data_IF_142003755892
#
_entry.id   IF_142003755892
#
_cell.length_a   1.000
_cell.length_b   1.000
_cell.length_c   1.000
_cell.angle_alpha   90.00
_cell.angle_beta   90.00
_cell.angle_gamma   90.00
#
_symmetry.space_group_name_H-M   'P 1'
#
loop_
_entity.id
_entity.type
_entity.pdbx_description
1 polymer ?
#
# COMPACT_ATOMS: atom_id res chain seq x y z
N UNK A 1 -52.39 -49.58 -46.92
CA UNK A 1 -51.73 -48.83 -45.69
C UNK A 1 -50.50 -47.92 -45.59
N UNK A 2 -51.34 -46.68 -45.55
CA UNK A 2 -50.62 -45.77 -45.58
C UNK A 2 -51.19 -44.37 -44.96
N UNK A 3 -50.40 -44.23 -43.54
CA UNK A 3 -51.66 -42.96 -42.69
C UNK A 3 -51.07 -42.05 -43.13
N UNK A 4 -51.83 -41.20 -43.17
CA UNK A 4 -51.62 -39.57 -42.77
C UNK A 4 -50.54 -38.44 -42.05
N UNK A 5 -50.99 -37.34 -42.35
CA UNK A 5 -51.62 -36.44 -42.04
C UNK A 5 -51.39 -34.96 -42.39
N UNK A 6 -51.91 -33.88 -42.88
CA UNK A 6 -51.65 -32.58 -42.83
C UNK A 6 -51.54 -31.55 -41.60
N UNK A 7 -50.85 -31.05 -41.31
CA UNK A 7 -51.08 -29.23 -40.61
C UNK A 7 -50.58 -29.05 -38.95
N UNK A 8 -49.92 -28.15 -39.22
CA UNK A 8 -50.39 -26.97 -38.03
C UNK A 8 -49.33 -25.75 -38.09
N UNK A 9 -49.95 -24.56 -37.80
CA UNK A 9 -49.15 -23.23 -38.04
C UNK A 9 -49.00 -21.97 -36.84
N UNK A 10 -47.77 -21.83 -36.77
CA UNK A 10 -47.62 -20.62 -35.44
C UNK A 10 -46.02 -20.13 -35.78
N UNK A 11 -46.19 -18.46 -36.36
CA UNK A 11 -45.14 -17.96 -35.76
C UNK A 11 -44.19 -17.45 -34.46
N UNK A 12 -43.58 -16.48 -34.04
CA UNK A 12 -42.42 -15.75 -35.16
C UNK A 12 -41.08 -15.49 -34.46
N UNK A 13 -40.42 -14.55 -34.99
CA UNK A 13 -39.15 -13.13 -34.07
C UNK A 13 -38.37 -13.05 -35.76
N UNK A 14 -38.19 -11.60 -36.09
CA UNK A 14 -37.44 -11.26 -36.31
C UNK A 14 -35.95 -10.49 -35.49
N UNK A 15 -34.98 -10.89 -36.14
CA UNK A 15 -33.92 -10.30 -35.17
C UNK A 15 -33.18 -9.39 -37.02
N UNK A 16 -33.08 -8.19 -37.02
CA UNK A 16 -31.98 -8.01 -38.00
C UNK A 16 -30.52 -7.98 -37.76
N UNK A 17 -29.82 -8.61 -38.78
CA UNK A 17 -28.47 -8.17 -38.45
C UNK A 17 -28.16 -6.67 -39.10
N UNK A 18 -27.95 -5.58 -38.19
CA UNK A 18 -27.52 -4.40 -38.94
C UNK A 18 -26.11 -4.31 -38.16
N UNK A 19 -24.91 -4.26 -39.13
CA UNK A 19 -23.96 -3.33 -38.91
C UNK A 19 -23.76 -2.17 -37.92
N UNK A 20 -22.51 -2.57 -37.09
CA UNK A 20 -22.03 -1.00 -36.53
C UNK A 20 -20.73 -1.43 -36.08
N UNK A 21 -19.63 -0.86 -37.33
CA UNK A 21 -18.48 -0.33 -37.26
C UNK A 21 -17.20 -0.91 -35.84
N UNK A 22 -16.43 -1.72 -36.57
CA UNK A 22 -14.72 -1.30 -36.11
C UNK A 22 -14.38 0.09 -35.76
N UNK A 23 -14.75 0.17 -34.71
CA UNK A 23 -13.87 1.37 -34.13
C UNK A 23 -13.87 1.51 -32.65
N UNK A 24 -12.92 0.96 -31.41
CA UNK A 24 -11.56 1.79 -31.85
C UNK A 24 -10.50 0.55 -31.29
N UNK A 25 -9.31 0.70 -32.44
CA UNK A 25 -8.37 -0.98 -31.65
C UNK A 25 -7.34 0.01 -31.18
N UNK A 26 -7.46 1.74 -31.28
CA UNK A 26 -6.20 2.51 -30.48
C UNK A 26 -6.63 3.04 -29.29
N UNK A 27 -7.11 2.32 -28.13
CA UNK A 27 -6.95 3.01 -26.58
C UNK A 27 -5.27 2.84 -26.42
N UNK A 28 -4.57 3.39 -26.75
CA UNK A 28 -2.83 2.75 -25.54
C UNK A 28 -3.39 3.00 -24.37
N UNK A 29 -3.02 1.99 -23.87
CA UNK A 29 -2.80 1.95 -22.24
C UNK A 29 -2.36 2.71 -21.95
N UNK A 30 -2.59 3.92 -21.73
CA UNK A 30 -2.28 5.35 -20.75
C UNK A 30 -2.74 4.64 -19.69
N UNK A 31 -1.40 4.32 -19.08
CA UNK A 31 -0.49 4.01 -17.83
C UNK A 31 -1.45 5.15 -16.96
N UNK A 32 -2.49 5.71 -16.67
CA UNK A 32 -3.30 7.04 -15.93
C UNK A 32 -2.26 6.46 -14.78
N UNK A 33 -1.40 7.32 -13.72
CA UNK A 33 -0.50 7.32 -13.28
C UNK A 33 -1.36 7.75 -12.02
N UNK A 34 -2.33 7.37 -11.18
CA UNK A 34 -3.30 7.70 -10.32
C UNK A 34 -2.74 8.83 -9.42
N UNK A 35 -1.68 8.39 -8.88
CA UNK A 35 -0.63 8.87 -7.86
C UNK A 35 -0.53 10.75 -8.02
N UNK A 36 -1.16 11.40 -6.57
CA UNK A 36 -0.88 12.90 -6.59
C UNK A 36 0.52 13.60 -6.35
N UNK A 37 1.57 12.25 -5.58
CA UNK A 37 2.17 12.63 -4.96
C UNK A 37 4.05 11.99 -5.41
N UNK A 38 4.84 12.44 -5.47
CA UNK A 38 6.22 11.72 -5.84
C UNK A 38 6.39 10.47 -4.58
N UNK A 39 7.15 9.40 -5.11
CA UNK A 39 7.66 8.36 -4.62
C UNK A 39 9.37 8.75 -4.60
N UNK A 40 9.78 8.43 -3.40
CA UNK A 40 11.19 8.20 -3.75
C UNK A 40 11.96 7.28 -3.16
N UNK A 41 12.65 6.25 -3.49
CA UNK A 41 13.22 5.42 -3.32
C UNK A 41 14.55 5.74 -1.90
N UNK A 42 14.04 6.08 -0.99
CA UNK A 42 14.33 6.61 0.38
C UNK A 42 15.16 5.50 1.08
N UNK A 43 16.34 4.49 0.78
CA UNK A 43 16.74 3.44 1.76
C UNK A 43 17.04 3.45 3.01
N UNK A 44 15.96 4.59 3.79
CA UNK A 44 16.13 5.15 5.54
C UNK A 44 16.02 3.79 6.21
N UNK A 45 16.88 3.43 6.93
CA UNK A 45 16.46 2.90 8.44
C UNK A 45 15.86 3.10 9.35
N UNK A 46 14.68 2.32 9.43
CA UNK A 46 13.40 2.46 10.47
C UNK A 46 13.36 1.52 11.56
N UNK A 47 12.33 2.15 12.14
CA UNK A 47 12.03 1.20 13.24
C UNK A 47 10.52 1.28 13.66
N UNK A 48 10.02 0.18 13.19
CA UNK A 48 8.30 0.06 13.86
C UNK A 48 8.06 -0.54 14.87
N UNK A 49 7.02 0.24 15.39
CA UNK A 49 6.46 -0.05 16.79
C UNK A 49 4.71 -0.31 16.86
N UNK A 50 3.81 -1.82 16.79
CA UNK A 50 2.83 -1.55 16.56
C UNK A 50 2.64 -2.45 17.73
N UNK A 51 1.09 -3.26 17.63
CA UNK A 51 0.03 -4.02 18.18
C UNK A 51 -0.53 -5.22 17.06
N UNK A 52 0.04 -6.81 17.43
CA UNK A 52 -0.07 -7.83 16.80
C UNK A 52 -1.74 -7.68 16.57
N UNK A 53 -2.92 -8.77 16.05
CA UNK A 53 -3.91 -8.44 16.50
C UNK A 53 -4.36 -9.12 17.48
N UNK A 54 -3.55 -10.42 18.02
CA UNK A 54 -3.42 -11.28 19.55
C UNK A 54 -2.65 -10.05 20.42
N UNK A 55 -2.81 -8.78 20.46
CA UNK A 55 -2.71 -7.62 21.35
C UNK A 55 -1.09 -7.19 21.67
N UNK A 56 0.07 -8.57 21.30
CA UNK A 56 1.57 -8.26 21.67
C UNK A 56 1.61 -7.16 21.02
N UNK A 57 2.58 -6.02 21.38
CA UNK A 57 3.30 -4.84 21.20
C UNK A 57 4.66 -5.76 20.60
N UNK A 58 5.00 -5.43 19.77
CA UNK A 58 5.97 -6.12 18.58
C UNK A 58 7.38 -4.70 18.33
N UNK A 59 8.55 -4.61 18.18
CA UNK A 59 9.46 -3.68 17.75
C UNK A 59 10.48 -4.60 16.85
N UNK A 60 10.04 -4.25 15.53
CA UNK A 60 11.03 -4.30 14.28
C UNK A 60 12.15 -3.62 14.04
N UNK A 61 12.83 -3.73 13.30
CA UNK A 61 14.02 -2.79 12.87
C UNK A 61 13.90 -3.39 11.35
N UNK A 62 13.69 -1.84 10.37
CA UNK A 62 13.57 -2.37 8.73
C UNK A 62 13.86 -1.24 8.08
N UNK A 63 14.24 -1.59 6.98
CA UNK A 63 14.61 -0.73 5.82
C UNK A 63 13.24 0.17 4.95
N UNK A 64 13.13 1.23 4.89
CA UNK A 64 12.28 1.53 4.04
C UNK A 64 12.54 1.48 2.28
N UNK A 65 11.85 1.37 1.77
CA UNK A 65 11.66 1.43 0.17
C UNK A 65 11.60 1.85 -0.79
N UNK A 66 10.14 2.83 -0.30
CA UNK A 66 9.64 3.96 -1.29
C UNK A 66 8.91 4.87 0.07
N UNK A 67 8.99 5.94 0.18
CA UNK A 67 8.49 7.49 0.76
C UNK A 67 8.04 8.03 -0.18
N UNK A 68 6.35 8.52 0.52
CA UNK A 68 5.55 9.96 -0.01
C UNK A 68 5.22 10.13 0.69
N UNK A 69 5.08 11.75 0.91
CA UNK A 69 4.08 12.56 2.06
C UNK A 69 2.96 12.06 2.68
N UNK A 70 2.05 10.94 2.14
CA UNK A 70 1.49 10.74 2.23
C UNK A 70 1.54 9.38 2.81
N UNK A 71 2.58 8.47 2.86
CA UNK A 71 3.05 7.30 3.31
C UNK A 71 3.85 6.50 2.33
N UNK A 72 4.71 5.34 3.08
CA UNK A 72 5.39 4.49 3.53
C UNK A 72 5.65 3.08 2.75
N UNK A 73 6.10 2.52 2.49
CA UNK A 73 6.80 1.16 2.10
C UNK A 73 7.73 0.66 2.38
N UNK A 74 7.46 -0.90 2.97
CA UNK A 74 8.38 -1.48 3.70
C UNK A 74 7.86 -2.83 3.78
N UNK A 75 9.09 -3.50 4.13
CA UNK A 75 8.76 -4.95 4.54
C UNK A 75 9.01 -5.59 5.77
N UNK A 76 7.86 -6.15 6.48
CA UNK A 76 8.27 -6.59 7.83
C UNK A 76 7.94 -7.95 8.26
N UNK A 77 8.47 -8.70 8.81
CA UNK A 77 8.43 -10.14 9.31
C UNK A 77 7.66 -10.49 10.56
N UNK A 78 6.50 -9.40 11.04
CA UNK A 78 5.51 -9.30 12.01
C UNK A 78 4.44 -9.27 11.09
N UNK A 79 3.56 -10.33 11.53
CA UNK A 79 2.17 -10.66 10.85
C UNK A 79 1.17 -9.50 11.38
N UNK A 80 1.19 -8.32 10.38
CA UNK A 80 0.62 -6.93 10.71
C UNK A 80 -0.70 -7.37 9.61
N UNK A 81 -1.96 -6.74 9.99
CA UNK A 81 -3.09 -7.32 9.39
C UNK A 81 -3.77 -5.85 8.78
N UNK A 82 -4.54 -5.31 7.74
CA UNK A 82 -4.59 -4.25 7.39
C UNK A 82 -5.49 -3.71 8.36
N UNK A 83 -5.50 -2.52 8.53
CA UNK A 83 -5.73 -1.25 9.54
C UNK A 83 -5.47 -1.13 10.85
N UNK A 84 -4.62 -2.00 10.91
CA UNK A 84 -3.19 -2.04 12.27
C UNK A 84 -2.43 -0.39 12.36
N UNK A 85 -2.48 -0.34 13.40
CA UNK A 85 -1.96 1.25 14.15
C UNK A 85 -0.57 1.01 14.25
N UNK A 86 0.24 1.49 13.23
CA UNK A 86 2.02 1.45 13.41
C UNK A 86 2.54 2.76 13.77
N UNK A 87 3.55 2.82 14.43
CA UNK A 87 4.51 4.13 15.04
C UNK A 87 5.71 3.64 14.33
N UNK A 88 6.04 4.70 13.02
CA UNK A 88 7.43 4.56 12.30
C UNK A 88 8.45 5.38 13.44
N UNK A 89 9.19 5.15 13.56
CA UNK A 89 10.46 5.87 13.63
C UNK A 89 11.74 5.78 12.65
N UNK A 90 12.10 6.60 11.59
CA UNK A 90 13.09 7.06 10.75
C UNK A 90 13.91 7.39 11.75
N UNK A 91 15.16 6.83 11.55
CA UNK A 91 16.36 7.92 11.54
C UNK A 91 16.62 8.65 10.18
N UNK A 92 16.81 10.08 10.80
CA UNK A 92 17.55 11.08 9.22
C UNK A 92 18.95 11.00 9.26
N UNK A 93 19.72 10.90 8.37
CA UNK A 93 20.75 10.92 7.82
C UNK A 93 21.01 12.31 8.60
N UNK A 94 22.84 12.50 8.27
CA UNK A 94 23.02 13.98 9.11
C UNK A 94 23.11 15.21 7.76
N UNK A 95 23.32 14.92 6.63
CA UNK A 95 23.23 15.66 5.64
C UNK A 95 21.44 16.35 5.58
N UNK A 96 20.58 15.97 5.86
CA UNK A 96 19.24 15.89 5.76
C UNK A 96 18.94 17.10 7.35
N UNK A 97 19.48 16.61 8.17
CA UNK A 97 19.24 17.21 9.32
C UNK A 97 20.15 18.88 9.77
N UNK A 98 20.77 18.56 8.99
CA UNK A 98 21.65 20.22 8.96
C UNK A 98 22.67 20.02 9.68
N UNK A 99 23.57 18.71 9.89
CA UNK A 99 24.52 18.51 10.39
C UNK A 99 24.04 17.56 12.01
N UNK A 100 22.67 17.72 12.28
CA UNK A 100 22.59 17.15 13.90
C UNK A 100 21.63 15.96 13.21
N UNK A 101 22.11 15.20 14.20
CA UNK A 101 21.19 13.33 13.90
C UNK A 101 19.63 13.73 14.28
N UNK A 102 19.18 13.55 13.47
CA UNK A 102 17.33 13.67 13.69
C UNK A 102 16.48 12.30 13.73
N UNK A 103 15.59 11.90 13.98
CA UNK A 103 14.47 11.18 14.08
C UNK A 103 13.06 11.91 13.78
N UNK A 104 12.97 10.99 12.35
CA UNK A 104 11.61 11.67 12.24
C UNK A 104 9.97 10.28 13.00
N UNK A 105 9.56 11.18 13.84
CA UNK A 105 8.48 9.62 14.04
C UNK A 105 6.99 10.32 13.79
N UNK A 106 6.31 9.12 13.45
CA UNK A 106 5.41 9.26 12.58
C UNK A 106 4.77 8.00 12.53
N UNK A 107 3.00 8.55 13.41
CA UNK A 107 2.13 7.38 12.97
C UNK A 107 1.42 6.91 11.63
N UNK A 108 0.92 5.66 11.39
CA UNK A 108 -0.01 5.99 10.42
C UNK A 108 -0.91 4.04 10.85
N UNK A 109 -1.79 3.72 9.46
CA UNK A 109 -2.42 2.89 9.46
C UNK A 109 -2.03 2.19 8.29
N UNK A 110 -1.42 0.95 7.88
CA UNK A 110 -2.01 -0.35 7.33
C UNK A 110 -2.91 -0.55 6.71
N UNK A 111 -2.69 0.27 5.18
CA UNK A 111 -3.92 0.45 4.04
C UNK A 111 -3.72 -0.93 3.10
N UNK A 112 -2.61 -1.75 2.32
CA UNK A 112 -2.50 -2.81 1.58
C UNK A 112 -1.04 -3.39 2.52
N UNK A 113 -1.74 -4.88 1.75
CA UNK A 113 -0.17 -5.64 2.42
C UNK A 113 0.01 -6.27 0.58
N UNK A 114 1.25 -6.70 0.98
CA UNK A 114 1.83 -7.52 -0.49
C UNK A 114 2.27 -8.78 0.22
N UNK A 115 1.81 -10.09 -0.53
CA UNK A 115 2.37 -11.28 -0.16
C UNK A 115 3.75 -11.24 0.38
N UNK A 116 3.66 -12.55 1.18
CA UNK A 116 5.17 -12.89 1.41
C UNK A 116 5.98 -13.05 0.54
N UNK A 117 6.80 -12.60 0.44
CA UNK A 117 8.60 -12.80 -0.07
C UNK A 117 8.90 -14.22 0.17
N UNK A 118 9.45 -14.90 -0.98
CA UNK A 118 9.84 -16.77 -1.17
C UNK A 118 10.79 -16.27 -0.52
N UNK A 119 11.56 -15.32 -0.48
CA UNK A 119 13.16 -16.16 -0.43
C UNK A 119 12.98 -15.21 1.33
N UNK A 120 12.71 -14.19 1.78
CA UNK A 120 12.96 -13.56 3.06
C UNK A 120 11.93 -13.73 3.93
N UNK A 121 10.66 -14.35 3.45
CA UNK A 121 9.64 -14.83 4.45
C UNK A 121 9.22 -13.15 4.93
N UNK A 122 9.62 -12.18 4.83
CA UNK A 122 9.01 -10.59 4.99
C UNK A 122 7.43 -10.83 4.09
N UNK A 123 6.57 -9.99 4.90
CA UNK A 123 5.31 -9.15 4.36
C UNK A 123 5.65 -7.76 3.73
N UNK A 124 4.94 -7.64 2.67
CA UNK A 124 5.68 -6.10 2.07
C UNK A 124 4.09 -5.61 2.90
N UNK A 125 4.68 -4.11 3.63
CA UNK A 125 3.49 -3.21 4.00
C UNK A 125 3.85 -1.63 3.60
N UNK A 126 2.17 -1.37 3.24
CA UNK A 126 1.74 -0.17 2.80
C UNK A 126 1.16 0.50 3.97
N UNK A 127 1.97 1.53 4.20
CA UNK A 127 1.68 2.77 5.90
C UNK A 127 1.06 4.06 5.17
N UNK A 128 -0.13 4.04 5.54
CA UNK A 128 -0.50 5.70 5.49
C UNK A 128 -0.09 6.57 6.62
N UNK A 129 0.07 7.67 6.40
CA UNK A 129 0.57 8.28 7.36
C UNK A 129 -0.67 9.30 8.12
N UNK A 130 -0.78 9.32 9.34
CA UNK A 130 -1.52 10.28 9.93
C UNK A 130 -1.06 11.64 10.03
N UNK A 131 -1.58 12.40 10.12
CA UNK A 131 -1.38 13.96 9.83
C UNK A 131 -0.49 14.58 10.81
N UNK A 132 -0.04 13.54 12.10
CA UNK A 132 0.34 14.27 12.71
C UNK A 132 2.08 13.61 12.75
N UNK A 133 3.07 14.41 13.30
CA UNK A 133 4.38 13.74 13.03
C UNK A 133 5.62 14.75 14.00
N UNK A 134 6.07 14.34 14.13
CA UNK A 134 7.33 14.72 15.41
C UNK A 134 9.01 14.48 14.74
N UNK A 135 9.34 16.00 14.77
CA UNK A 135 11.28 15.74 14.63
C UNK A 135 11.48 15.97 15.33
N UNK A 136 12.46 14.99 16.03
CA UNK A 136 13.11 14.63 17.58
C UNK A 136 14.77 14.28 17.42
N UNK A 137 15.53 15.90 17.69
CA UNK A 137 16.99 15.53 17.79
C UNK A 137 17.26 14.05 18.43
N UNK A 138 18.72 12.85 17.99
CA UNK A 138 18.65 11.77 18.56
C UNK A 138 19.62 12.22 19.58
N UNK A 139 19.89 12.87 19.86
CA UNK A 139 20.71 14.07 21.05
C UNK A 139 20.00 14.31 22.25
N UNK A 140 18.51 13.97 22.14
CA UNK A 140 17.96 14.36 23.58
C UNK A 140 18.64 13.74 24.57
N UNK A 141 19.85 13.22 25.21
CA UNK A 141 19.84 13.05 26.63
C UNK A 141 18.45 13.32 27.56
N UNK A 142 17.78 12.72 28.00
CA UNK A 142 17.16 12.49 29.31
C UNK A 142 18.10 13.83 30.23
N UNK A 143 18.00 14.94 30.16
CA UNK A 143 18.34 15.66 31.47
C UNK A 143 17.23 14.60 32.29
N UNK A 144 16.74 14.20 32.86
CA UNK A 144 16.23 13.49 34.26
C UNK A 144 17.60 14.59 35.18
N UNK A 145 16.99 15.71 35.36
CA UNK A 145 17.69 16.35 36.73
C UNK A 145 16.98 16.60 37.93
N UNK A 146 17.19 15.83 38.96
CA UNK A 146 16.62 16.46 40.04
C UNK A 146 15.34 16.48 40.54
N UNK A 147 15.09 15.94 41.59
CA UNK A 147 15.00 15.99 42.76
C UNK A 147 14.38 15.01 43.48
#
# INVERSE_FOLDING_TARGET
MTKKTTSKKTAPKKTAAKKTSKKAKDAASVEVNRRREWRFDLPLPAKIEGKLPLGKVFKEATKIENISSKGVYFSLDSGVIIGSKLNLVIEMPQELGAGKKLKLCLGGLTVRLEELDKKTKKQGVALRFHKNYKILPKDLKKNKKAS
#
